data_IF_041327156425
#
_entry.id   IF_041327156425
#
_cell.length_a   1.000
_cell.length_b   1.000
_cell.length_c   1.000
_cell.angle_alpha   90.00
_cell.angle_beta   90.00
_cell.angle_gamma   90.00
#
_symmetry.space_group_name_H-M   'P 1'
#
loop_
_entity.id
_entity.type
_entity.pdbx_description
1 polymer ?
#
# COMPACT_ATOMS: atom_id res chain seq x y z
N UNK A 1 -7.05 16.15 17.12
CA UNK A 1 -7.57 14.42 17.74
C UNK A 1 -6.81 13.46 17.68
N UNK A 2 -6.16 12.70 18.18
CA UNK A 2 -5.00 11.66 17.31
C UNK A 2 -6.01 10.04 17.20
N UNK A 3 -6.52 10.03 18.17
CA UNK A 3 -7.67 8.79 18.51
C UNK A 3 -8.82 8.96 16.88
N UNK A 4 -9.12 10.02 16.58
CA UNK A 4 -9.70 10.18 15.23
C UNK A 4 -9.15 10.57 13.87
N UNK A 5 -7.56 10.72 13.60
CA UNK A 5 -7.20 11.04 12.64
C UNK A 5 -6.16 9.66 11.96
N UNK A 6 -6.15 9.71 11.10
CA UNK A 6 -5.14 8.65 10.36
C UNK A 6 -4.63 9.33 9.00
N UNK A 7 -3.00 8.93 8.93
CA UNK A 7 -2.43 9.49 7.99
C UNK A 7 -1.85 8.47 6.95
N UNK A 8 -1.46 9.02 6.13
CA UNK A 8 -0.49 7.65 5.04
C UNK A 8 0.51 8.32 4.29
N UNK A 9 1.11 7.84 4.78
CA UNK A 9 2.61 8.13 4.16
C UNK A 9 2.86 7.81 2.62
N UNK A 10 2.31 7.80 1.40
CA UNK A 10 2.59 7.69 -0.02
C UNK A 10 3.64 8.27 -0.53
N UNK A 11 4.38 7.14 -1.28
CA UNK A 11 5.56 7.60 -2.12
C UNK A 11 5.07 7.64 -4.06
N UNK A 12 4.91 8.45 -4.89
CA UNK A 12 4.79 7.79 -6.09
C UNK A 12 6.42 7.24 -6.66
N UNK A 13 7.34 7.40 -5.96
CA UNK A 13 8.93 6.42 -6.37
C UNK A 13 8.65 5.18 -5.84
N UNK A 14 8.86 4.57 -6.91
CA UNK A 14 9.32 3.09 -5.86
C UNK A 14 10.65 2.88 -6.36
N UNK A 15 11.60 1.65 -5.46
CA UNK A 15 12.44 1.74 -5.67
C UNK A 15 13.01 -0.25 -6.08
N UNK A 16 13.98 0.12 -7.14
CA UNK A 16 14.29 -1.70 -6.98
C UNK A 16 14.78 -2.66 -5.89
N UNK A 17 14.52 -3.70 -6.19
CA UNK A 17 14.73 -4.60 -5.05
C UNK A 17 16.42 -4.88 -4.60
N UNK A 18 17.10 -4.59 -5.67
CA UNK A 18 18.68 -5.24 -5.70
C UNK A 18 19.49 -3.33 -5.41
N UNK A 19 20.43 -3.11 -4.33
CA UNK A 19 21.25 -1.84 -4.43
C UNK A 19 22.00 -2.40 -6.03
N UNK A 20 22.18 -0.83 -6.51
CA UNK A 20 23.01 -0.08 -7.70
C UNK A 20 24.94 0.03 -7.48
N UNK A 21 25.30 0.24 -8.71
CA UNK A 21 26.74 0.31 -8.69
C UNK A 21 27.06 1.81 -7.66
N UNK A 22 25.62 2.76 -7.33
CA UNK A 22 26.61 3.56 -5.98
C UNK A 22 25.77 3.62 -4.55
N UNK A 23 25.53 2.17 -4.10
CA UNK A 23 25.75 1.44 -2.85
C UNK A 23 23.68 2.32 -2.41
N UNK A 24 23.08 2.64 -3.60
CA UNK A 24 21.53 3.08 -3.55
C UNK A 24 20.90 2.34 -4.12
N UNK A 25 19.26 2.49 -4.31
CA UNK A 25 18.77 1.04 -5.18
C UNK A 25 18.21 2.50 -6.62
N UNK A 26 17.97 2.11 -7.30
CA UNK A 26 17.13 1.93 -8.99
C UNK A 26 15.86 2.42 -8.47
N UNK A 27 15.29 3.60 -9.36
CA UNK A 27 13.80 3.83 -9.77
C UNK A 27 13.22 2.55 -10.20
N UNK A 28 11.97 2.34 -9.77
CA UNK A 28 11.39 0.73 -9.82
C UNK A 28 9.60 0.97 -9.09
N UNK A 29 9.52 -0.37 -8.52
CA UNK A 29 8.01 -0.80 -8.18
C UNK A 29 7.57 -0.16 -6.96
N UNK A 30 8.80 -1.04 -6.59
CA UNK A 30 8.65 -1.38 -4.63
C UNK A 30 8.52 -0.25 -3.98
N UNK A 31 7.41 -0.35 -3.12
CA UNK A 31 7.13 0.68 -2.29
C UNK A 31 6.27 0.05 -0.66
N UNK A 32 6.47 0.84 0.11
CA UNK A 32 5.82 0.46 1.54
C UNK A 32 4.97 1.94 1.81
N UNK A 33 3.75 1.57 2.11
CA UNK A 33 2.62 2.51 2.60
C UNK A 33 2.72 2.77 4.20
N UNK A 34 2.65 3.49 4.92
CA UNK A 34 3.09 3.81 6.01
C UNK A 34 1.82 4.38 6.37
N UNK A 35 0.86 3.94 7.20
CA UNK A 35 -0.44 4.43 8.29
C UNK A 35 -0.24 4.06 9.21
N UNK A 36 -0.36 5.50 9.65
CA UNK A 36 -0.61 5.96 11.33
C UNK A 36 -1.61 6.29 11.81
N UNK A 37 -2.16 6.26 12.69
CA UNK A 37 -3.02 6.66 13.39
C UNK A 37 -3.76 6.63 15.02
N UNK A 38 -4.63 7.47 16.18
CA UNK A 38 -4.75 6.84 17.21
C UNK A 38 -5.75 5.25 16.78
N UNK A 39 -6.42 5.19 16.05
CA UNK A 39 -7.38 4.54 15.56
C UNK A 39 -6.89 3.50 14.78
N UNK A 40 -6.20 3.33 14.41
CA UNK A 40 -5.11 2.28 13.64
C UNK A 40 -4.24 1.14 14.37
N UNK A 41 -5.14 0.44 13.65
CA UNK A 41 -4.48 -1.43 14.22
C UNK A 41 -2.91 -2.01 13.91
N UNK A 42 -2.12 -0.77 14.21
CA UNK A 42 -0.92 -0.90 14.03
C UNK A 42 -0.17 -1.62 14.65
N UNK A 43 1.39 -1.61 14.71
CA UNK A 43 2.39 -2.97 15.26
C UNK A 43 2.50 -3.76 14.43
N UNK A 44 2.13 -3.61 13.11
CA UNK A 44 2.00 -5.48 12.12
C UNK A 44 2.38 -4.71 10.91
N UNK A 45 2.73 -5.77 9.93
CA UNK A 45 2.61 -5.27 8.48
C UNK A 45 1.26 -5.98 8.10
N UNK A 46 0.63 -5.09 7.16
CA UNK A 46 -0.76 -5.45 6.63
C UNK A 46 -0.50 -6.02 4.99
N UNK A 47 -1.34 -6.19 4.76
CA UNK A 47 -1.20 -6.35 3.12
C UNK A 47 -1.16 -7.64 2.50
N UNK A 48 -0.64 -8.14 1.54
CA UNK A 48 0.20 -9.26 0.53
C UNK A 48 1.06 -9.49 1.14
N UNK A 49 1.95 -10.24 1.43
CA UNK A 49 3.37 -10.55 1.03
C UNK A 49 3.63 -11.81 0.45
N UNK A 50 4.74 -11.85 -0.33
CA UNK A 50 5.21 -12.85 -0.53
C UNK A 50 6.63 -13.48 -0.29
N UNK A 51 7.32 -14.16 -0.90
CA UNK A 51 8.66 -14.94 -0.01
C UNK A 51 9.36 -14.33 -0.68
N UNK A 52 10.84 -13.30 0.05
CA UNK A 52 11.51 -12.44 -0.95
C UNK A 52 12.67 -13.38 -1.25
N UNK A 53 12.37 -14.12 -2.70
CA UNK A 53 13.77 -14.46 -3.75
C UNK A 53 14.23 -13.94 -4.60
N UNK A 54 15.12 -14.28 -5.21
CA UNK A 54 15.39 -13.55 -6.84
C UNK A 54 13.85 -13.98 -8.08
N UNK A 55 13.52 -15.29 -7.60
CA UNK A 55 12.61 -16.27 -8.55
C UNK A 55 10.89 -15.25 -8.43
N UNK A 56 10.98 -15.01 -7.08
CA UNK A 56 9.62 -14.14 -7.26
C UNK A 56 9.60 -12.24 -7.53
N UNK A 57 10.78 -12.08 -7.98
CA UNK A 57 10.96 -10.64 -8.08
C UNK A 57 10.49 -10.28 -9.19
N UNK A 58 9.55 -9.55 -9.82
CA UNK A 58 8.83 -9.07 -11.22
C UNK A 58 10.61 -8.63 -12.06
N UNK A 59 10.72 -9.02 -12.78
CA UNK A 59 11.82 -9.05 -13.95
C UNK A 59 12.96 -9.15 -13.19
N UNK A 60 13.30 -10.40 -12.38
CA UNK A 60 14.23 -10.01 -11.31
C UNK A 60 14.77 -8.74 -10.73
N UNK A 61 13.92 -7.77 -11.08
CA UNK A 61 14.75 -6.45 -10.48
C UNK A 61 13.47 -5.81 -9.43
N UNK A 62 12.73 -6.03 -9.19
CA UNK A 62 11.36 -5.42 -8.34
C UNK A 62 10.80 -6.09 -7.36
N UNK A 63 10.44 -5.52 -6.89
CA UNK A 63 9.49 -6.42 -5.93
C UNK A 63 7.99 -6.54 -6.73
N UNK A 64 7.08 -7.47 -6.71
CA UNK A 64 5.69 -7.34 -7.44
C UNK A 64 4.90 -6.32 -7.17
N UNK A 65 3.91 -5.53 -7.48
CA UNK A 65 3.01 -4.65 -7.16
C UNK A 65 2.02 -5.45 -6.55
N UNK A 66 1.83 -6.13 -5.03
CA UNK A 66 0.36 -6.52 -4.34
C UNK A 66 -0.07 -6.07 -3.99
N UNK A 67 0.25 -4.99 -2.84
CA UNK A 67 -0.72 -4.12 -2.58
C UNK A 67 -1.23 -3.19 -3.56
N UNK A 68 -2.09 -2.56 -4.51
CA UNK A 68 -2.80 -1.48 -5.18
C UNK A 68 -3.13 -0.53 -4.23
N UNK A 69 -2.70 0.88 -4.37
CA UNK A 69 -2.93 1.66 -3.56
C UNK A 69 -4.52 2.49 -3.55
N UNK A 70 -5.33 2.20 -4.50
CA UNK A 70 -6.54 2.75 -4.74
C UNK A 70 -7.20 1.87 -4.08
N UNK A 71 -6.83 0.28 -3.93
CA UNK A 71 -7.65 -0.84 -3.69
C UNK A 71 -7.38 -0.67 -1.79
N UNK A 72 -6.12 -0.46 -1.25
CA UNK A 72 -6.15 -0.39 0.20
C UNK A 72 -6.71 0.98 0.68
N UNK A 73 -6.69 2.66 0.00
CA UNK A 73 -6.83 3.63 0.28
C UNK A 73 -8.63 3.23 0.29
N UNK A 74 -9.47 2.57 -0.97
CA UNK A 74 -10.73 2.37 -0.99
C UNK A 74 -11.35 1.59 0.13
N UNK A 75 -10.73 0.47 0.75
CA UNK A 75 -10.97 -0.36 2.04
C UNK A 75 -10.89 0.55 3.19
N UNK A 76 -9.87 1.52 3.20
CA UNK A 76 -9.38 2.54 4.42
C UNK A 76 -10.85 3.90 4.74
N UNK A 77 -11.38 4.09 3.21
CA UNK A 77 -12.74 5.17 3.05
C UNK A 77 -14.02 4.51 3.30
N UNK A 78 -14.33 2.97 3.26
CA UNK A 78 -15.31 2.49 3.48
C UNK A 78 -15.11 2.49 4.93
N UNK A 79 -14.29 2.26 4.95
CA UNK A 79 -14.64 2.03 7.19
C UNK A 79 -14.41 3.75 7.78
N UNK A 80 -13.95 4.27 7.13
CA UNK A 80 -13.41 5.44 7.88
C UNK A 80 -14.73 6.56 7.66
N UNK A 81 -15.60 6.50 6.17
CA UNK A 81 -16.52 7.03 5.54
C UNK A 81 -17.99 6.82 4.94
N UNK A 82 -18.37 4.83 5.85
CA UNK A 82 -19.39 4.32 5.40
C UNK A 82 -19.36 4.19 3.63
N UNK A 83 -18.56 4.36 2.99
CA UNK A 83 -19.00 4.77 1.25
C UNK A 83 -19.16 3.50 0.71
N UNK A 84 -20.31 3.03 0.22
CA UNK A 84 -20.63 2.19 -0.94
C UNK A 84 -19.79 1.63 -2.07
N UNK A 85 -20.03 0.52 -2.54
CA UNK A 85 -19.09 0.33 -3.61
C UNK A 85 -19.43 1.09 -5.04
N UNK A 86 -20.36 1.55 -5.33
CA UNK A 86 -20.71 2.64 -6.07
C UNK A 86 -19.81 3.83 -5.72
N UNK A 87 -20.23 4.70 -4.45
CA UNK A 87 -19.42 5.56 -4.32
C UNK A 87 -17.73 5.71 -4.10
N UNK A 88 -17.45 4.87 -3.87
CA UNK A 88 -16.08 4.16 -3.67
C UNK A 88 -15.42 4.04 -5.43
N UNK A 89 -16.51 3.40 -6.45
CA UNK A 89 -16.14 3.41 -8.01
C UNK A 89 -15.81 4.96 -8.58
N UNK A 90 -16.63 5.67 -7.62
CA UNK A 90 -16.24 7.29 -8.44
C UNK A 90 -15.16 7.86 -7.94
N UNK A 91 -14.93 7.53 -6.86
CA UNK A 91 -13.52 7.94 -5.82
C UNK A 91 -12.18 7.16 -7.03
N UNK A 92 -12.55 6.01 -6.92
CA UNK A 92 -11.57 4.78 -7.68
C UNK A 92 -12.02 4.44 -8.79
N UNK A 93 -12.30 5.05 -9.86
CA UNK A 93 -12.64 3.66 -11.13
C UNK A 93 -11.48 2.69 -11.47
N UNK A 94 -12.19 2.21 -11.54
CA UNK A 94 -11.54 0.38 -11.68
C UNK A 94 -10.66 0.03 -10.75
N UNK A 95 -10.71 0.49 -9.56
CA UNK A 95 -9.94 -0.52 -8.75
C UNK A 95 -11.04 -1.01 -7.55
N UNK A 96 -11.12 -2.21 -6.79
CA UNK A 96 -11.60 -2.73 -6.07
C UNK A 96 -10.98 -2.50 -4.91
N UNK A 97 -11.88 -1.87 -4.03
CA UNK A 97 -11.32 -1.66 -2.62
C UNK A 97 -11.66 -2.83 -1.30
N UNK A 98 -10.52 -3.14 -1.28
CA UNK A 98 -9.93 -4.37 -0.39
C UNK A 98 -9.51 -3.70 1.12
N UNK A 99 -10.44 -4.74 2.16
CA UNK A 99 -10.35 -4.15 3.67
C UNK A 99 -9.56 -5.15 4.15
N UNK A 100 -8.14 -4.52 4.60
CA UNK A 100 -7.13 -5.23 5.22
C UNK A 100 -6.89 -5.27 6.84
N UNK A 101 -8.06 -4.28 7.41
CA UNK A 101 -8.24 -4.26 8.60
C UNK A 101 -7.17 -3.32 9.27
N UNK A 102 -7.30 -1.94 8.71
CA UNK A 102 -6.38 -0.82 9.31
C UNK A 102 -6.55 -0.66 10.44
N UNK A 103 -7.96 -0.38 10.42
CA UNK A 103 -8.82 0.41 11.17
C UNK A 103 -9.84 -0.43 11.77
#
# INVERSE_FOLDING_TARGET
QWNNTVVVVVSEFGRTFRENGNRGTDHGHGSAYWVLGGGVKGGRIAGEQVELKAAALFQNRDYPVLNEYRALLGGLFRRMYGLNDAQLASVFPGASARDIGLV
#
